data_IF_231959514149
#
_entry.id   IF_231959514149
#
_cell.length_a   1.000
_cell.length_b   1.000
_cell.length_c   1.000
_cell.angle_alpha   90.00
_cell.angle_beta   90.00
_cell.angle_gamma   90.00
#
_symmetry.space_group_name_H-M   'P 1'
#
loop_
_entity.id
_entity.type
_entity.pdbx_description
1 polymer ?
#
# COMPACT_ATOMS: atom_id res chain seq x y z
N UNK A 1 -43.28 2.24 14.11
CA UNK A 1 -44.04 2.53 14.89
C UNK A 1 -43.80 2.83 15.92
N UNK A 2 -43.73 3.95 16.86
CA UNK A 2 -43.18 4.43 18.16
C UNK A 2 -42.94 3.05 19.05
N UNK A 3 -43.51 2.25 18.98
CA UNK A 3 -42.69 0.80 20.07
C UNK A 3 -42.18 0.37 19.54
N UNK A 4 -41.64 0.66 17.82
CA UNK A 4 -40.72 -0.19 17.25
C UNK A 4 -38.82 0.52 17.57
N UNK A 5 -39.28 2.14 17.45
CA UNK A 5 -38.32 3.25 18.66
C UNK A 5 -37.73 2.57 19.25
N UNK A 6 -39.11 2.62 20.18
CA UNK A 6 -38.35 1.92 21.95
C UNK A 6 -38.08 0.74 22.06
N UNK A 7 -38.17 -0.17 21.38
CA UNK A 7 -37.66 -1.63 21.19
C UNK A 7 -35.91 -1.24 20.52
N UNK A 8 -35.86 -0.34 19.84
CA UNK A 8 -34.40 0.20 18.93
C UNK A 8 -33.09 0.21 20.10
N UNK A 9 -33.98 1.34 21.05
CA UNK A 9 -33.06 2.13 22.24
C UNK A 9 -31.62 1.52 22.61
N UNK A 10 -31.81 0.29 23.28
CA UNK A 10 -30.55 -1.06 23.49
C UNK A 10 -29.40 -1.04 21.97
N UNK A 11 -30.07 -1.37 21.17
CA UNK A 11 -29.26 -1.88 19.92
C UNK A 11 -28.47 -0.59 19.70
N UNK A 12 -29.25 0.37 19.71
CA UNK A 12 -28.76 1.85 19.14
C UNK A 12 -27.53 2.06 20.22
N UNK A 13 -27.75 1.95 20.92
CA UNK A 13 -26.70 2.05 22.79
C UNK A 13 -25.89 1.09 22.38
N UNK A 14 -25.88 -0.32 21.73
CA UNK A 14 -24.32 -1.49 21.55
C UNK A 14 -23.92 -0.90 20.38
N UNK A 15 -24.85 -0.18 19.23
CA UNK A 15 -23.69 0.09 18.39
C UNK A 15 -22.83 1.66 18.29
N UNK A 16 -23.45 2.53 19.25
CA UNK A 16 -22.42 3.28 19.66
C UNK A 16 -21.39 3.14 20.06
N UNK A 17 -21.80 1.76 21.14
CA UNK A 17 -20.16 1.67 21.98
C UNK A 17 -19.54 0.44 20.71
N UNK A 18 -19.80 -0.07 20.03
CA UNK A 18 -18.55 -0.47 18.89
C UNK A 18 -18.62 0.39 18.09
N UNK A 19 -18.93 1.72 18.01
CA UNK A 19 -18.31 2.67 17.32
C UNK A 19 -16.78 3.30 17.99
N UNK A 20 -16.96 3.58 19.43
CA UNK A 20 -16.20 3.97 20.11
C UNK A 20 -15.24 2.78 20.73
N UNK A 21 -15.44 1.64 20.35
CA UNK A 21 -14.66 0.64 20.07
C UNK A 21 -13.48 0.82 18.99
N UNK A 22 -14.70 1.05 18.10
CA UNK A 22 -13.47 1.18 16.43
C UNK A 22 -13.20 2.28 16.34
N UNK A 23 -13.50 3.26 16.87
CA UNK A 23 -12.89 4.73 17.06
C UNK A 23 -10.82 4.55 16.59
N UNK A 24 -10.08 3.65 17.76
CA UNK A 24 -9.19 3.65 17.79
C UNK A 24 -8.26 3.04 16.72
N UNK A 25 -9.21 2.02 15.95
CA UNK A 25 -8.57 1.30 14.61
C UNK A 25 -8.11 1.83 13.82
N UNK A 26 -8.39 3.75 13.28
CA UNK A 26 -7.99 4.75 12.48
C UNK A 26 -6.65 4.98 12.51
N UNK A 27 -6.21 4.83 13.75
CA UNK A 27 -4.81 5.48 14.31
C UNK A 27 -4.45 3.31 14.58
N UNK A 28 -4.67 2.33 14.20
CA UNK A 28 -3.86 1.23 14.75
C UNK A 28 -2.83 1.19 13.55
N UNK A 29 -1.37 1.39 14.07
CA UNK A 29 -0.42 1.14 13.05
C UNK A 29 -0.12 -0.19 11.88
N UNK A 30 -0.81 -1.85 12.55
CA UNK A 30 -0.62 -2.57 11.97
C UNK A 30 -1.88 -3.17 11.07
N UNK A 31 -1.75 -3.24 10.02
CA UNK A 31 -3.01 -2.98 8.87
C UNK A 31 -3.87 -4.83 9.14
N UNK A 32 -3.02 -5.85 9.46
CA UNK A 32 -3.29 -6.58 10.29
C UNK A 32 -4.53 -6.75 11.37
N UNK A 33 -4.12 -6.32 12.05
CA UNK A 33 -4.58 -5.78 13.73
C UNK A 33 -6.01 -5.41 13.09
N UNK A 34 -5.30 -3.86 12.54
CA UNK A 34 -6.76 -2.86 12.10
C UNK A 34 -7.56 -3.35 11.61
N UNK A 35 -7.60 -4.48 10.50
CA UNK A 35 -8.80 -5.33 9.82
C UNK A 35 -9.05 -6.18 10.81
N UNK A 36 -8.77 -6.88 11.32
CA UNK A 36 -9.05 -8.42 12.43
C UNK A 36 -9.85 -7.59 13.13
N UNK A 37 -9.79 -6.23 13.81
CA UNK A 37 -10.26 -5.65 14.89
C UNK A 37 -11.72 -5.14 13.84
N UNK A 38 -11.30 -4.49 13.18
CA UNK A 38 -12.55 -4.12 12.03
C UNK A 38 -14.02 -5.65 11.61
N UNK A 39 -13.50 -6.23 11.43
CA UNK A 39 -13.92 -7.47 10.89
C UNK A 39 -14.68 -7.99 12.34
N UNK A 40 -13.98 -7.81 13.60
CA UNK A 40 -14.59 -8.33 14.45
C UNK A 40 -15.76 -7.32 14.67
N UNK A 41 -15.64 -6.28 14.69
CA UNK A 41 -17.32 -5.09 14.76
C UNK A 41 -17.79 -5.58 14.04
N UNK A 42 -17.48 -5.63 12.78
CA UNK A 42 -18.56 -6.00 11.38
C UNK A 42 -19.34 -7.07 11.95
N UNK A 43 -18.96 -8.28 12.32
CA UNK A 43 -19.82 -8.82 12.85
C UNK A 43 -20.52 -8.87 13.70
N UNK A 44 -20.52 -7.93 14.91
CA UNK A 44 -21.33 -7.99 15.73
C UNK A 44 -22.39 -6.61 15.78
N UNK A 45 -22.12 -5.83 14.79
CA UNK A 45 -22.37 -4.57 13.87
C UNK A 45 -24.18 -5.66 13.53
N UNK A 46 -23.65 -6.75 12.72
CA UNK A 46 -24.79 -7.44 11.69
C UNK A 46 -25.32 -8.00 12.84
N UNK A 47 -24.61 -8.68 14.30
CA UNK A 47 -25.80 -9.23 15.10
C UNK A 47 -26.76 -8.24 16.03
N UNK A 48 -26.10 -7.00 16.05
CA UNK A 48 -27.41 -6.31 16.42
C UNK A 48 -28.13 -6.24 15.76
N UNK A 49 -28.14 -6.08 14.40
CA UNK A 49 -28.74 -6.03 13.62
C UNK A 49 -29.80 -4.64 13.35
N UNK A 50 -30.92 -4.80 12.69
CA UNK A 50 -31.83 -3.63 11.99
C UNK A 50 -32.01 -2.91 13.28
N UNK A 51 -31.83 -1.44 13.22
CA UNK A 51 -32.35 -0.76 14.32
C UNK A 51 -33.26 0.71 13.52
N UNK A 52 -34.33 0.92 14.17
CA UNK A 52 -35.06 2.11 14.08
C UNK A 52 -34.71 3.31 14.90
N UNK A 53 -35.04 4.86 14.60
CA UNK A 53 -35.49 5.34 13.29
C UNK A 53 -34.13 5.30 12.27
N UNK A 54 -34.68 5.09 10.91
CA UNK A 54 -33.83 4.56 10.05
C UNK A 54 -32.76 5.85 9.33
N UNK A 55 -33.19 7.10 10.10
CA UNK A 55 -32.18 8.22 10.03
C UNK A 55 -31.31 7.75 10.81
N UNK A 56 -31.58 7.34 12.53
CA UNK A 56 -30.18 6.66 13.36
C UNK A 56 -29.53 5.66 12.68
N UNK A 57 -30.43 5.02 12.39
CA UNK A 57 -29.49 3.42 11.35
C UNK A 57 -28.70 4.14 10.25
N UNK A 58 -28.95 5.05 9.20
CA UNK A 58 -27.90 5.19 8.01
C UNK A 58 -26.94 6.26 9.40
N UNK A 59 -26.81 7.26 9.87
CA UNK A 59 -26.15 7.95 10.60
C UNK A 59 -24.69 7.24 11.45
N UNK A 60 -25.14 6.12 12.25
CA UNK A 60 -24.33 4.98 12.14
C UNK A 60 -23.32 4.05 11.67
N UNK A 61 -24.01 3.53 10.30
CA UNK A 61 -23.90 2.43 9.14
C UNK A 61 -22.94 3.71 8.51
N UNK A 62 -22.92 5.20 8.39
CA UNK A 62 -22.44 5.89 7.74
C UNK A 62 -21.07 6.41 8.56
N UNK A 63 -20.80 5.92 10.00
CA UNK A 63 -19.97 6.64 10.92
C UNK A 63 -19.07 5.13 10.40
N UNK A 64 -19.90 3.97 11.05
CA UNK A 64 -18.68 2.66 10.92
C UNK A 64 -18.37 2.57 9.25
N UNK A 65 -18.64 2.75 8.38
CA UNK A 65 -18.53 3.07 6.60
C UNK A 65 -17.00 4.06 6.81
N UNK A 66 -17.37 4.98 7.39
CA UNK A 66 -16.22 6.33 7.30
C UNK A 66 -14.89 5.49 8.30
N UNK A 67 -14.75 4.63 9.29
CA UNK A 67 -13.75 3.76 9.79
C UNK A 67 -13.05 2.69 9.05
N UNK A 68 -14.10 2.08 8.31
CA UNK A 68 -14.02 1.11 7.37
C UNK A 68 -13.06 1.16 6.13
N UNK A 69 -13.53 3.14 5.61
CA UNK A 69 -12.75 3.61 3.90
C UNK A 69 -11.42 3.71 4.46
N UNK A 70 -10.85 4.47 5.71
CA UNK A 70 -10.11 4.73 6.69
C UNK A 70 -8.89 3.25 6.39
N UNK A 71 -9.61 2.42 7.28
CA UNK A 71 -8.46 1.10 6.73
C UNK A 71 -8.30 0.81 5.44
N UNK A 72 -9.39 0.59 4.89
CA UNK A 72 -8.84 0.23 3.19
C UNK A 72 -8.48 1.04 2.38
N UNK A 73 -8.30 2.38 2.63
CA UNK A 73 -7.04 3.65 1.96
C UNK A 73 -5.81 3.09 2.54
N UNK A 74 -5.66 3.03 3.74
CA UNK A 74 -4.22 2.39 3.92
C UNK A 74 -3.70 1.25 3.54
N UNK A 75 -4.63 -0.06 3.42
CA UNK A 75 -4.35 -0.94 2.77
C UNK A 75 -3.66 -1.19 1.53
N UNK A 76 -4.87 -0.35 0.41
CA UNK A 76 -4.33 0.00 -0.89
C UNK A 76 -3.05 1.12 -0.98
N UNK A 77 -2.70 1.95 0.05
CA UNK A 77 -1.61 2.79 0.14
C UNK A 77 -0.67 1.93 0.50
N UNK A 78 -0.48 0.71 0.72
CA UNK A 78 0.44 -0.22 1.39
C UNK A 78 0.58 -0.87 0.19
N UNK A 79 -0.28 -1.40 -0.52
CA UNK A 79 -0.26 -2.30 -1.60
C UNK A 79 0.19 -1.78 -3.33
N UNK A 80 -0.21 -0.56 -2.95
CA UNK A 80 0.36 0.61 -3.79
C UNK A 80 1.92 0.35 -3.70
N UNK A 81 2.42 0.46 -2.49
CA UNK A 81 4.46 0.87 -2.36
C UNK A 81 4.76 -0.54 -2.01
N UNK A 82 3.99 -2.04 -2.14
CA UNK A 82 4.53 -2.72 -2.34
C UNK A 82 4.28 -3.89 -3.29
N UNK A 83 3.75 -3.10 -4.31
CA UNK A 83 3.24 -3.72 -5.54
C UNK A 83 4.61 -4.42 -5.96
N UNK A 84 4.26 -5.70 -6.34
CA UNK A 84 5.12 -6.81 -6.74
C UNK A 84 5.79 -6.16 -8.39
N UNK A 85 4.76 -5.97 -8.79
CA UNK A 85 4.92 -5.37 -10.43
C UNK A 85 6.61 -4.10 -10.87
N UNK A 86 5.91 -3.21 -9.61
CA UNK A 86 6.80 -2.86 -9.96
C UNK A 86 8.43 -2.69 -9.23
N UNK A 87 8.10 -3.84 -7.97
CA UNK A 87 9.22 -4.08 -7.67
C UNK A 87 10.24 -4.74 -8.62
N UNK A 88 9.44 -6.10 -9.44
CA UNK A 88 9.57 -6.52 -10.43
C UNK A 88 10.32 -5.54 -11.70
N UNK A 89 9.53 -4.71 -11.95
CA UNK A 89 10.33 -3.81 -13.42
C UNK A 89 11.04 -2.81 -12.79
N UNK A 90 11.53 -2.73 -11.30
CA UNK A 90 12.54 -2.16 -10.72
C UNK A 90 14.01 -2.71 -10.78
N UNK A 91 14.05 -4.10 -10.49
CA UNK A 91 14.84 -5.57 -10.47
C UNK A 91 15.12 -5.70 -11.69
N UNK A 92 13.94 -5.77 -12.53
CA UNK A 92 14.41 -6.21 -13.87
C UNK A 92 15.45 -5.16 -14.67
N UNK A 93 14.84 -3.58 -14.73
CA UNK A 93 15.91 -2.73 -14.98
C UNK A 93 16.93 -2.60 -14.73
N UNK A 94 17.05 -2.80 -13.39
CA UNK A 94 18.43 -2.79 -12.45
C UNK A 94 19.50 -3.92 -13.27
N UNK A 95 18.91 -4.90 -13.36
CA UNK A 95 19.35 -6.16 -14.00
C UNK A 95 19.81 -5.44 -15.41
N UNK A 96 18.89 -4.98 -16.59
CA UNK A 96 19.41 -4.83 -18.00
C UNK A 96 20.66 -3.77 -17.66
N UNK A 97 21.06 -3.15 -16.51
CA UNK A 97 22.02 -2.16 -16.31
C UNK A 97 22.99 -2.74 -15.91
N UNK A 98 23.18 -3.99 -14.83
CA UNK A 98 24.64 -4.50 -14.78
C UNK A 98 25.06 -5.07 -15.73
N UNK A 99 23.93 -5.84 -16.84
CA UNK A 99 24.14 -6.95 -17.91
C UNK A 99 24.79 -5.88 -18.69
N UNK A 100 24.77 -4.44 -18.86
CA UNK A 100 24.96 -3.38 -20.36
C UNK A 100 26.38 -3.10 -19.53
N UNK A 101 26.62 -2.43 -18.15
CA UNK A 101 27.61 -2.24 -17.25
C UNK A 101 28.83 -3.28 -17.49
N UNK A 102 28.93 -4.56 -17.75
CA UNK A 102 29.53 -5.98 -17.66
C UNK A 102 29.63 -5.63 -18.99
N UNK A 103 29.33 -5.46 -20.14
CA UNK A 103 29.32 -5.52 -21.81
C UNK A 103 30.33 -4.52 -21.74
N UNK A 104 30.00 -3.39 -21.49
CA UNK A 104 30.90 -2.28 -21.67
C UNK A 104 32.31 -2.42 -21.08
N UNK A 105 32.65 -3.08 -19.37
CA UNK A 105 33.70 -3.15 -19.17
C UNK A 105 34.69 -4.07 -19.99
N UNK A 106 33.68 -5.50 -20.75
CA UNK A 106 34.65 -6.16 -21.71
C UNK A 106 34.63 -5.58 -23.01
N UNK A 107 34.12 -5.12 -23.46
CA UNK A 107 34.43 -4.01 -24.46
C UNK A 107 35.47 -2.62 -24.44
N UNK A 108 35.96 -2.39 -22.90
CA UNK A 108 36.66 -1.51 -22.48
C UNK A 108 38.18 -2.10 -22.93
N UNK A 109 38.26 -3.28 -22.27
CA UNK A 109 39.17 -4.23 -21.86
C UNK A 109 39.92 -5.00 -23.14
N UNK A 110 38.89 -5.14 -23.81
CA UNK A 110 39.29 -6.11 -25.31
C UNK A 110 39.93 -4.15 -26.50
N UNK A 111 39.41 -3.44 -25.87
CA UNK A 111 39.78 -1.69 -26.60
C UNK A 111 40.99 -1.59 -26.33
N UNK A 112 41.41 -1.42 -24.53
CA UNK A 112 42.30 -1.36 -24.31
C UNK A 112 43.97 -2.71 -24.53
N UNK A 113 43.34 -3.64 -24.58
CA UNK A 113 44.45 -4.40 -25.48
C UNK A 113 44.83 -4.37 -26.81
N UNK A 114 43.60 -3.99 -27.29
CA UNK A 114 43.83 -3.40 -29.30
C UNK A 114 44.41 -2.27 -29.65
N UNK A 115 44.58 -1.18 -28.08
CA UNK A 115 45.25 0.16 -28.13
C UNK A 115 44.51 1.30 -28.97
N UNK A 116 43.21 0.48 -28.84
CA UNK A 116 42.09 1.71 -29.66
C UNK A 116 41.76 2.75 -28.69
N UNK A 117 42.44 3.81 -28.52
CA UNK A 117 41.71 5.16 -28.14
C UNK A 117 41.17 5.58 -28.07
N UNK A 118 40.04 5.63 -29.27
CA UNK A 118 38.65 6.40 -29.77
C UNK A 118 37.85 5.43 -29.03
N UNK A 119 37.92 3.77 -29.40
CA UNK A 119 36.98 2.66 -28.64
C UNK A 119 37.18 2.70 -26.78
N UNK A 120 38.34 2.81 -26.77
CA UNK A 120 38.64 2.92 -25.00
C UNK A 120 37.55 4.23 -24.79
N UNK A 121 37.89 5.34 -25.08
CA UNK A 121 36.95 6.48 -24.70
C UNK A 121 35.94 6.31 -24.81
N UNK A 122 35.10 5.96 -25.82
CA UNK A 122 33.56 5.95 -25.96
C UNK A 122 33.12 4.79 -24.79
N UNK A 123 33.68 3.95 -24.88
CA UNK A 123 33.73 2.70 -23.97
C UNK A 123 33.75 3.50 -22.08
N UNK A 124 34.95 3.91 -21.83
CA UNK A 124 34.16 4.51 -20.64
C UNK A 124 33.54 5.54 -20.34
N UNK A 125 32.82 6.37 -21.20
CA UNK A 125 32.03 7.68 -21.22
C UNK A 125 31.15 6.81 -21.06
N UNK A 126 30.34 5.79 -21.81
CA UNK A 126 29.37 4.79 -21.70
C UNK A 126 29.36 4.28 -20.47
N UNK A 127 29.90 3.96 -20.04
CA UNK A 127 30.30 3.12 -18.33
C UNK A 127 29.90 3.85 -17.93
N UNK A 128 30.85 5.18 -17.50
CA UNK A 128 30.68 6.14 -16.76
C UNK A 128 29.18 6.78 -16.31
N UNK A 129 28.15 7.17 -17.29
CA UNK A 129 26.91 6.97 -17.73
C UNK A 129 26.67 6.28 -17.03
N UNK A 130 26.11 4.79 -17.52
CA UNK A 130 25.56 3.73 -17.08
C UNK A 130 25.47 3.43 -15.48
N UNK A 131 26.37 3.63 -14.88
CA UNK A 131 27.04 3.85 -13.49
C UNK A 131 26.39 4.73 -13.02
N UNK A 132 26.27 5.99 -13.11
CA UNK A 132 25.86 7.24 -12.59
C UNK A 132 24.24 6.70 -13.11
N UNK A 133 23.24 6.30 -14.28
CA UNK A 133 22.18 5.88 -13.77
C UNK A 133 21.54 5.14 -12.63
N UNK A 134 22.74 3.86 -12.52
CA UNK A 134 22.60 2.91 -11.87
C UNK A 134 22.41 3.24 -10.09
N UNK A 135 23.55 4.62 -9.65
CA UNK A 135 23.11 4.78 -8.73
C UNK A 135 22.09 6.17 -8.30
N UNK A 136 21.76 6.80 -9.62
CA UNK A 136 20.64 7.23 -10.04
C UNK A 136 19.06 6.61 -9.69
N UNK A 137 19.09 5.19 -9.34
CA UNK A 137 18.31 4.24 -9.71
C UNK A 137 18.20 3.45 -8.29
N UNK A 138 18.99 2.87 -7.13
CA UNK A 138 19.37 2.66 -5.77
C UNK A 138 19.41 3.62 -4.66
N UNK A 139 19.20 5.13 -5.00
CA UNK A 139 19.00 5.69 -3.85
C UNK A 139 17.95 6.26 -3.94
#
# INVERSE_FOLDING_TARGET
AAADAEASKEKIEAKKELLAQAAPIVDEKDLARARASLTAIQRQWDDIGRIHPRETERALDDDLRKIEQSVRAREDADWKRNNPETKARANDMTRQLNDAIAKLEEDLADAEAGGDARRISEAREALEARRAWLRALGG
#
